data_IF_234971727574
#
_entry.id   IF_234971727574
#
_cell.length_a   1.000
_cell.length_b   1.000
_cell.length_c   1.000
_cell.angle_alpha   90.00
_cell.angle_beta   90.00
_cell.angle_gamma   90.00
#
_symmetry.space_group_name_H-M   'P 1'
#
loop_
_entity.id
_entity.type
_entity.pdbx_description
1 polymer ?
#
# COMPACT_ATOMS: atom_id res chain seq x y z
N UNK A 1 19.86 12.72 14.24
CA UNK A 1 19.47 11.69 12.74
C UNK A 1 18.31 12.59 12.26
N UNK A 2 18.43 12.67 10.68
CA UNK A 2 17.64 13.51 9.51
C UNK A 2 16.48 13.83 9.34
N UNK A 3 17.17 15.31 10.19
CA UNK A 3 15.80 16.04 10.37
C UNK A 3 15.04 16.87 8.82
N UNK A 4 15.25 15.64 7.76
CA UNK A 4 14.68 16.32 6.00
C UNK A 4 13.75 15.10 5.98
N UNK A 5 13.29 14.47 6.45
CA UNK A 5 12.13 13.40 6.12
C UNK A 5 11.20 14.01 7.48
N UNK A 6 10.45 14.72 6.88
CA UNK A 6 9.25 15.40 8.03
C UNK A 6 8.07 14.69 7.99
N UNK A 7 7.72 13.51 7.17
CA UNK A 7 6.58 13.45 6.88
C UNK A 7 6.53 11.83 7.81
N UNK A 8 7.59 11.40 8.81
CA UNK A 8 8.01 10.17 9.25
C UNK A 8 7.74 11.12 10.82
N UNK A 9 7.57 11.95 11.06
CA UNK A 9 7.16 12.51 12.52
C UNK A 9 5.65 12.93 12.29
N UNK A 10 4.62 12.19 13.11
CA UNK A 10 3.26 12.13 13.08
C UNK A 10 3.20 13.89 13.95
N UNK A 11 1.87 14.22 13.41
CA UNK A 11 1.19 15.16 13.83
C UNK A 11 1.68 16.33 13.12
N UNK A 12 2.84 16.65 11.70
CA UNK A 12 2.90 16.98 10.93
C UNK A 12 2.25 17.37 9.66
N UNK A 13 2.48 18.80 9.00
CA UNK A 13 1.50 18.95 7.70
C UNK A 13 1.97 17.71 6.77
N UNK A 14 3.11 17.37 6.80
CA UNK A 14 4.05 16.60 6.00
C UNK A 14 2.86 14.85 6.12
N UNK A 15 2.66 14.47 7.38
CA UNK A 15 2.08 13.51 7.66
C UNK A 15 0.56 13.65 7.68
N UNK A 16 -0.28 14.31 7.79
CA UNK A 16 -1.28 14.41 7.08
C UNK A 16 -1.68 13.93 5.33
N UNK A 17 -0.77 15.25 4.99
CA UNK A 17 -0.46 15.04 3.14
C UNK A 17 0.16 13.87 2.96
N UNK A 18 0.59 12.96 3.62
CA UNK A 18 0.76 11.29 3.46
C UNK A 18 -0.32 10.52 3.45
N UNK A 19 -1.12 10.24 4.53
CA UNK A 19 -2.11 9.91 4.46
C UNK A 19 -3.33 10.30 3.64
N UNK A 20 -3.55 11.85 3.68
CA UNK A 20 -4.57 11.95 2.53
C UNK A 20 -4.15 11.39 0.97
N UNK A 21 -2.92 11.15 0.80
CA UNK A 21 -2.20 10.71 -0.15
C UNK A 21 -2.70 9.35 -0.50
N UNK A 22 -2.69 8.46 0.47
CA UNK A 22 -2.77 6.72 0.51
C UNK A 22 -4.34 6.60 0.31
N UNK A 23 -5.52 7.44 1.33
CA UNK A 23 -7.48 7.62 0.67
C UNK A 23 -7.16 7.54 -0.66
N UNK A 24 -6.25 8.92 -1.63
CA UNK A 24 -6.56 9.32 -2.80
C UNK A 24 -6.00 8.38 -3.12
N UNK A 25 -5.28 7.66 -3.48
CA UNK A 25 -4.84 6.71 -4.32
C UNK A 25 -5.29 5.44 -3.99
N UNK A 26 -6.01 4.71 -3.23
CA UNK A 26 -7.14 3.84 -3.25
C UNK A 26 -7.96 4.50 -3.74
N UNK A 27 -8.71 5.24 -3.41
CA UNK A 27 -10.23 5.71 -4.32
C UNK A 27 -9.71 5.79 -5.91
N UNK A 28 -8.30 6.15 -6.44
CA UNK A 28 -7.98 6.04 -7.41
C UNK A 28 -8.40 5.14 -7.97
N UNK A 29 -7.26 3.99 -7.56
CA UNK A 29 -7.64 2.46 -7.94
C UNK A 29 -8.51 1.77 -8.00
N UNK A 30 -9.38 2.05 -7.13
CA UNK A 30 -11.26 1.69 -7.27
C UNK A 30 -11.65 2.06 -8.51
N UNK A 31 -11.72 3.29 -8.62
CA UNK A 31 -12.12 4.15 -10.01
C UNK A 31 -11.52 3.37 -10.70
N UNK A 32 -10.59 3.28 -11.19
CA UNK A 32 -9.75 2.37 -12.54
C UNK A 32 -10.66 1.21 -12.73
N UNK A 33 -10.58 0.56 -11.38
CA UNK A 33 -11.56 -0.73 -11.66
C UNK A 33 -13.34 -0.98 -12.06
N UNK A 34 -13.23 -0.11 -11.43
CA UNK A 34 -15.15 0.76 -11.73
C UNK A 34 -15.09 0.53 -13.62
N UNK A 35 -14.39 1.45 -13.95
CA UNK A 35 -14.20 2.04 -15.13
C UNK A 35 -13.91 1.07 -15.75
N UNK A 36 -13.26 -0.12 -15.67
CA UNK A 36 -12.37 -0.92 -16.70
C UNK A 36 -13.90 -2.23 -17.12
N UNK A 37 -14.50 -2.35 -15.70
CA UNK A 37 -15.74 -2.76 -15.26
C UNK A 37 -16.81 -2.29 -16.06
N UNK A 38 -17.11 -1.15 -16.48
CA UNK A 38 -18.38 -0.35 -16.30
C UNK A 38 -18.15 -0.45 -18.41
N UNK A 39 -16.95 -0.36 -18.48
CA UNK A 39 -16.35 -0.49 -20.16
C UNK A 39 -16.37 -1.91 -20.95
N UNK A 40 -16.77 -2.88 -19.94
CA UNK A 40 -16.35 -4.33 -20.04
C UNK A 40 -14.85 -5.00 -20.56
N UNK A 41 -14.22 -4.09 -20.20
CA UNK A 41 -12.85 -4.25 -20.71
C UNK A 41 -11.75 -5.52 -20.44
N UNK A 42 -12.34 -5.86 -18.87
CA UNK A 42 -11.55 -6.50 -18.14
C UNK A 42 -12.28 -8.38 -18.74
N UNK A 43 -12.68 -9.00 -20.18
CA UNK A 43 -12.71 -9.58 -21.13
C UNK A 43 -11.15 -9.91 -21.70
N UNK A 44 -10.31 -8.86 -21.88
CA UNK A 44 -8.97 -8.81 -22.46
C UNK A 44 -7.93 -9.02 -21.29
N UNK A 45 -6.83 -9.93 -21.48
CA UNK A 45 -5.98 -10.55 -20.22
C UNK A 45 -5.45 -8.98 -19.61
N UNK A 46 -5.09 -8.45 -20.79
CA UNK A 46 -4.16 -7.00 -20.30
C UNK A 46 -5.22 -6.29 -19.26
N UNK A 47 -6.20 -5.70 -19.43
CA UNK A 47 -7.26 -5.10 -18.54
C UNK A 47 -7.63 -6.10 -17.04
N UNK A 48 -7.64 -7.32 -17.17
CA UNK A 48 -7.42 -7.98 -16.37
C UNK A 48 -6.11 -8.07 -15.28
N UNK A 49 -5.12 -8.24 -15.80
CA UNK A 49 -4.06 -8.20 -15.22
C UNK A 49 -4.12 -6.54 -14.24
N UNK A 50 -4.08 -5.76 -14.86
CA UNK A 50 -4.27 -4.51 -14.39
C UNK A 50 -5.10 -4.43 -13.67
N UNK A 51 -6.95 -4.93 -13.66
CA UNK A 51 -7.75 -4.73 -12.56
C UNK A 51 -6.72 -5.56 -11.52
N UNK A 52 -6.57 -6.83 -11.24
CA UNK A 52 -5.57 -7.19 -10.04
C UNK A 52 -4.39 -6.71 -9.22
N UNK A 53 -3.47 -5.76 -10.05
CA UNK A 53 -2.65 -4.99 -9.98
C UNK A 53 -3.10 -3.60 -9.14
N UNK A 54 -4.31 -3.07 -9.25
CA UNK A 54 -5.27 -1.98 -8.84
C UNK A 54 -5.98 -2.32 -7.97
N UNK A 55 -6.69 -3.56 -7.77
CA UNK A 55 -7.06 -4.40 -6.66
C UNK A 55 -6.02 -4.52 -5.28
N UNK A 56 -4.91 -5.13 -5.77
CA UNK A 56 -3.37 -5.23 -4.77
C UNK A 56 -3.03 -4.02 -4.03
N UNK A 57 -2.95 -2.81 -5.07
CA UNK A 57 -2.67 -1.56 -4.99
C UNK A 57 -3.55 -0.66 -3.95
N UNK A 58 -4.73 -1.04 -4.01
CA UNK A 58 -5.94 -0.67 -3.23
C UNK A 58 -5.73 -1.24 -1.61
N UNK A 59 -5.33 -2.40 -1.59
CA UNK A 59 -5.22 -3.13 -0.48
C UNK A 59 -4.08 -2.20 0.54
N UNK A 60 -3.08 -2.56 -0.64
CA UNK A 60 -2.03 -1.80 -0.04
C UNK A 60 -2.30 -0.81 0.71
N UNK A 61 -2.31 0.79 -0.26
CA UNK A 61 -2.86 1.54 0.21
C UNK A 61 -3.65 2.03 1.83
N UNK A 62 -5.11 0.78 1.59
CA UNK A 62 -5.48 0.55 2.97
C UNK A 62 -5.06 0.04 4.25
N UNK A 63 -3.99 -0.68 3.86
CA UNK A 63 -3.19 -1.14 4.79
C UNK A 63 -2.05 -0.36 5.67
N UNK A 64 -1.51 0.71 4.65
CA UNK A 64 -0.70 1.70 4.91
C UNK A 64 -1.15 2.39 5.61
N UNK A 65 -2.55 3.38 5.42
CA UNK A 65 -3.73 4.24 5.91
C UNK A 65 -3.57 3.35 7.53
N UNK A 66 -3.84 2.18 7.85
CA UNK A 66 -4.70 1.76 8.54
C UNK A 66 -3.22 1.38 9.81
N UNK A 67 -2.01 1.07 9.00
CA UNK A 67 -1.04 0.96 9.97
C UNK A 67 -0.06 2.50 10.41
N UNK A 68 -0.35 3.67 9.44
CA UNK A 68 -0.10 4.78 9.67
C UNK A 68 -0.74 5.42 10.72
N UNK A 69 -1.87 4.93 10.80
CA UNK A 69 -3.12 5.64 11.90
C UNK A 69 -3.14 4.98 13.30
N UNK A 70 -2.95 3.75 13.05
CA UNK A 70 -2.07 2.82 14.37
C UNK A 70 -1.15 3.29 14.95
N UNK A 71 0.18 3.50 14.30
CA UNK A 71 1.10 4.31 14.63
C UNK A 71 1.09 5.30 15.40
N UNK A 72 0.06 6.16 14.88
CA UNK A 72 -0.48 7.79 15.42
C UNK A 72 -0.64 7.73 16.48
N UNK A 73 -1.83 7.19 17.04
CA UNK A 73 -2.91 6.34 17.83
C UNK A 73 -1.90 5.59 19.04
N UNK A 74 -0.56 5.10 19.00
CA UNK A 74 0.23 4.52 19.60
C UNK A 74 0.93 5.05 21.08
N UNK A 75 0.16 5.07 22.35
CA UNK A 75 0.90 5.36 23.39
C UNK A 75 1.77 4.86 24.14
N UNK A 76 2.33 3.27 23.76
CA UNK A 76 3.01 2.50 24.48
C UNK A 76 4.63 2.36 23.29
N UNK A 77 5.30 2.30 24.06
CA UNK A 77 6.67 2.35 23.00
C UNK A 77 6.70 1.06 22.71
N UNK A 78 6.63 0.79 21.10
CA UNK A 78 6.77 -0.62 20.50
C UNK A 78 8.27 -1.41 20.79
N UNK A 79 9.51 -0.38 21.27
CA UNK A 79 10.58 -0.91 21.10
C UNK A 79 11.28 -1.03 22.40
N UNK A 80 11.78 -1.90 23.49
CA UNK A 80 12.06 -1.55 25.10
C UNK A 80 13.69 -2.27 24.91
N UNK A 81 14.66 -1.42 25.45
CA UNK A 81 15.94 -1.61 26.14
C UNK A 81 16.92 -0.62 24.43
N UNK A 82 17.93 -0.99 24.74
CA UNK A 82 19.05 -0.32 24.02
C UNK A 82 20.33 -0.90 23.37
N UNK A 83 20.76 -0.82 22.11
CA UNK A 83 21.65 -1.49 21.42
C UNK A 83 21.51 -2.50 21.09
N UNK A 84 22.04 -3.74 21.24
CA UNK A 84 21.80 -5.34 20.59
C UNK A 84 20.66 -5.76 22.04
N UNK A 85 20.26 -5.11 23.13
CA UNK A 85 19.35 -5.36 23.72
C UNK A 85 18.04 -5.55 23.75
N UNK A 86 17.46 -4.78 22.53
CA UNK A 86 16.25 -4.61 21.86
C UNK A 86 15.14 -5.28 22.02
N UNK A 87 14.24 -5.37 22.29
CA UNK A 87 13.16 -6.43 22.03
C UNK A 87 12.14 -5.39 21.61
N UNK A 88 11.07 -6.15 20.77
CA UNK A 88 10.08 -6.01 20.20
C UNK A 88 8.73 -6.41 21.15
N UNK A 89 7.80 -5.70 21.33
CA UNK A 89 6.81 -5.64 22.75
C UNK A 89 5.30 -5.84 21.46
N UNK A 90 5.20 -6.85 21.70
CA UNK A 90 3.71 -7.14 20.97
C UNK A 90 2.75 -7.54 21.93
N UNK A 91 1.87 -6.83 22.64
CA UNK A 91 1.44 -7.26 24.04
C UNK A 91 -0.09 -7.05 23.94
N UNK A 92 -0.98 -6.23 22.55
CA UNK A 92 -2.20 -6.05 22.38
C UNK A 92 -2.37 -6.05 20.90
N UNK A 93 -4.01 -5.65 20.31
CA UNK A 93 -4.12 -5.88 18.97
C UNK A 93 -3.25 -4.76 18.38
N UNK A 94 -3.03 -3.70 19.21
CA UNK A 94 -2.80 -2.03 18.47
C UNK A 94 -0.89 -2.17 17.95
N UNK A 95 -0.51 -2.85 18.66
CA UNK A 95 0.94 -3.10 18.74
C UNK A 95 1.14 -4.47 17.58
N UNK A 96 0.25 -5.44 17.58
CA UNK A 96 0.39 -6.41 16.42
C UNK A 96 -0.11 -5.92 15.36
N UNK A 97 -1.24 -4.99 15.12
CA UNK A 97 -1.38 -3.71 13.77
C UNK A 97 0.03 -3.27 13.31
N UNK A 98 0.25 -2.74 14.25
CA UNK A 98 1.24 -1.62 13.47
C UNK A 98 2.75 -2.49 13.26
N UNK A 99 2.71 -3.83 13.79
CA UNK A 99 3.82 -4.63 12.83
C UNK A 99 3.33 -5.36 11.48
N UNK A 100 2.16 -5.72 11.67
CA UNK A 100 1.56 -6.48 10.36
C UNK A 100 1.87 -5.49 9.37
N UNK A 101 0.89 -4.07 9.19
CA UNK A 101 1.26 -3.18 8.09
C UNK A 101 2.44 -2.88 8.25
N UNK A 102 3.38 -3.23 8.77
CA UNK A 102 4.86 -2.89 8.45
C UNK A 102 5.70 -3.55 7.28
N UNK A 103 4.93 -4.85 7.28
CA UNK A 103 5.04 -5.98 5.75
C UNK A 103 4.83 -5.71 4.58
N UNK A 104 3.99 -5.11 4.76
CA UNK A 104 3.20 -4.73 3.23
C UNK A 104 3.98 -4.15 2.19
N UNK A 105 4.65 -3.63 2.14
CA UNK A 105 6.03 -2.78 1.11
C UNK A 105 6.64 -4.42 0.06
N UNK A 106 6.69 -5.46 1.26
CA UNK A 106 7.31 -6.65 0.47
C UNK A 106 5.96 -7.42 -0.32
N UNK A 107 5.30 -7.84 0.67
CA UNK A 107 4.11 -9.11 -0.13
C UNK A 107 3.17 -8.08 -1.18
N UNK A 108 2.81 -6.80 -0.83
CA UNK A 108 1.90 -6.60 -1.86
C UNK A 108 1.95 -5.83 -2.80
N UNK A 109 3.04 -5.03 -2.52
CA UNK A 109 3.69 -3.82 -3.71
C UNK A 109 4.32 -4.79 -4.73
N UNK A 110 5.42 -6.01 -4.58
CA UNK A 110 5.98 -6.52 -5.60
C UNK A 110 5.07 -7.16 -6.66
N UNK A 111 4.09 -8.05 -5.86
CA UNK A 111 3.31 -9.21 -6.86
C UNK A 111 2.09 -7.95 -7.84
N UNK A 112 1.67 -6.46 -7.00
CA UNK A 112 1.14 -5.56 -7.92
C UNK A 112 1.82 -5.23 -8.64
N UNK A 113 2.79 -4.03 -8.82
CA UNK A 113 3.86 -4.15 -10.11
C UNK A 113 4.42 -5.01 -10.89
N UNK A 114 4.38 -6.33 -10.72
CA UNK A 114 4.50 -7.62 -11.85
C UNK A 114 3.49 -7.55 -12.88
N UNK A 115 2.11 -7.99 -11.96
CA UNK A 115 1.03 -7.34 -12.57
C UNK A 115 0.51 -6.53 -13.64
N UNK A 116 1.09 -5.37 -13.01
CA UNK A 116 0.57 -4.15 -13.35
C UNK A 116 1.64 -4.12 -14.79
N UNK A 117 3.12 -4.34 -14.43
CA UNK A 117 4.30 -4.57 -16.10
C UNK A 117 3.57 -5.83 -16.72
N UNK A 118 3.41 -6.82 -16.36
CA UNK A 118 2.57 -8.07 -17.07
C UNK A 118 0.93 -7.55 -18.13
N UNK A 119 0.53 -6.75 -17.69
CA UNK A 119 -1.02 -6.09 -18.07
C UNK A 119 -0.28 -5.39 -18.77
N UNK A 120 0.42 -4.24 -18.71
CA UNK A 120 0.77 -3.42 -20.09
C UNK A 120 1.47 -4.16 -21.13
N UNK A 121 2.33 -4.75 -20.75
CA UNK A 121 2.87 -5.88 -21.73
C UNK A 121 1.88 -6.49 -22.82
N UNK A 122 1.13 -7.10 -21.74
CA UNK A 122 -0.09 -7.29 -22.43
C UNK A 122 -0.75 -6.82 -23.45
N UNK A 123 -1.03 -5.60 -23.03
CA UNK A 123 -1.91 -4.46 -24.25
C UNK A 123 -1.52 -3.95 -25.21
N UNK A 124 0.31 -4.15 -24.93
CA UNK A 124 1.03 -3.54 -26.09
C UNK A 124 0.93 -4.53 -27.23
N UNK A 125 1.10 -5.58 -26.80
CA UNK A 125 0.82 -6.79 -27.49
C UNK A 125 -0.45 -6.84 -28.06
N UNK A 126 -0.54 -5.89 -29.71
CA UNK A 126 -1.41 -6.17 -30.27
C UNK A 126 -2.17 -7.45 -30.49
N UNK A 127 -3.62 -7.58 -30.80
CA UNK A 127 -4.49 -8.67 -30.75
C UNK A 127 -4.04 -9.04 -32.19
N UNK A 128 -3.46 -10.28 -32.26
CA UNK A 128 -3.50 -10.06 -34.13
C UNK A 128 -2.02 -10.65 -34.66
N UNK A 129 -1.27 -11.38 -33.15
CA UNK A 129 0.42 -12.11 -33.64
C UNK A 129 0.19 -13.32 -33.13
N UNK A 130 -1.07 -14.37 -32.89
CA UNK A 130 -1.25 -15.38 -33.24
C UNK A 130 -2.41 -16.00 -34.13
#
# INVERSE_FOLDING_TARGET
MAQWVTWYQFGTQGSYVHEIAHVLFFLSMLFFIHEIFHANLQKFRGFRLLVWAWAILALWNLDAFIGHWADWTLQNPIILGQGWGRRLVMYDFQTWLVYITKFDHFILLVPAFLMFYLGLKALVRKPGAE
#
